data_IF_723612057836
#
_entry.id   IF_723612057836
#
_cell.length_a   1.000
_cell.length_b   1.000
_cell.length_c   1.000
_cell.angle_alpha   90.00
_cell.angle_beta   90.00
_cell.angle_gamma   90.00
#
_symmetry.space_group_name_H-M   'P 1'
#
loop_
_entity.id
_entity.type
_entity.pdbx_description
1 polymer ?
#
# COMPACT_ATOMS: atom_id res chain seq x y z
N UNK A 1 17.49 -18.73 -3.37
CA UNK A 1 18.98 -17.56 -3.44
C UNK A 1 18.69 -16.07 -3.11
N UNK A 2 18.57 -15.04 -2.18
CA UNK A 2 18.16 -14.30 -2.16
C UNK A 2 18.49 -13.35 -2.89
N UNK A 3 17.88 -12.63 -4.04
CA UNK A 3 18.97 -11.73 -4.84
C UNK A 3 19.27 -10.33 -3.70
N UNK A 4 20.77 -10.24 -3.92
CA UNK A 4 21.38 -8.76 -3.40
C UNK A 4 20.58 -8.16 -3.52
N UNK A 5 19.91 -7.25 -2.31
CA UNK A 5 19.21 -6.13 -2.38
C UNK A 5 20.24 -4.87 -2.12
N UNK A 6 21.17 -4.87 -1.47
CA UNK A 6 22.10 -3.90 -1.10
C UNK A 6 22.37 -2.94 -1.63
N UNK A 7 22.16 -3.16 -3.53
CA UNK A 7 21.92 -2.00 -4.33
C UNK A 7 21.18 -0.93 -4.22
N UNK A 8 19.68 -1.20 -3.31
CA UNK A 8 18.12 -0.43 -3.17
C UNK A 8 18.84 1.14 -2.48
N UNK A 9 19.90 0.57 -1.54
CA UNK A 9 20.83 2.01 -0.55
C UNK A 9 21.78 2.40 -1.25
N UNK A 10 22.33 2.07 -2.59
CA UNK A 10 23.83 2.73 -3.14
C UNK A 10 23.29 4.23 -3.53
N UNK A 11 24.27 4.71 -3.76
CA UNK A 11 24.39 5.96 -4.56
C UNK A 11 23.69 5.87 -6.56
N UNK A 12 22.70 6.08 -6.49
CA UNK A 12 21.88 6.28 -7.67
C UNK A 12 22.77 6.74 -9.23
N UNK A 13 24.31 7.44 -9.20
CA UNK A 13 24.98 7.08 -10.20
C UNK A 13 25.55 5.86 -9.90
N UNK A 14 25.68 4.90 -9.55
CA UNK A 14 26.80 3.44 -9.04
C UNK A 14 26.01 2.83 -9.87
N UNK A 15 26.78 1.93 -10.79
CA UNK A 15 26.63 0.85 -11.89
C UNK A 15 25.24 -0.23 -11.15
N UNK A 16 26.04 -0.70 -10.04
CA UNK A 16 25.46 -1.63 -9.18
C UNK A 16 23.66 -1.23 -8.79
N UNK A 17 23.79 0.32 -8.72
CA UNK A 17 22.17 0.27 -8.15
C UNK A 17 21.65 0.54 -9.78
N UNK A 18 22.01 0.93 -11.31
CA UNK A 18 20.97 1.85 -12.42
C UNK A 18 21.42 -0.09 -12.76
N UNK A 19 21.84 -1.33 -12.65
CA UNK A 19 21.65 -2.70 -12.46
C UNK A 19 20.13 -2.85 -12.18
N UNK A 20 20.43 -2.84 -10.79
CA UNK A 20 19.86 -3.00 -9.56
C UNK A 20 18.00 -2.78 -10.17
N UNK A 21 18.06 -1.51 -10.43
CA UNK A 21 17.21 -0.89 -11.09
C UNK A 21 16.26 -1.59 -12.32
N UNK A 22 17.32 -1.71 -13.23
CA UNK A 22 16.78 -2.23 -14.07
C UNK A 22 16.52 -3.47 -14.36
N UNK A 23 16.77 -4.58 -13.97
CA UNK A 23 16.34 -5.67 -13.18
C UNK A 23 15.03 -5.71 -12.81
N UNK A 24 15.07 -4.88 -11.63
CA UNK A 24 13.10 -4.80 -10.74
C UNK A 24 12.36 -4.28 -12.04
N UNK A 25 12.80 -3.41 -12.71
CA UNK A 25 11.51 -2.36 -14.01
C UNK A 25 11.50 -3.92 -14.52
N UNK A 26 12.28 -4.33 -15.09
CA UNK A 26 11.88 -5.49 -15.95
C UNK A 26 11.37 -6.81 -15.59
N UNK A 27 11.48 -7.21 -14.08
CA UNK A 27 10.49 -7.89 -13.53
C UNK A 27 9.18 -7.43 -13.42
N UNK A 28 9.30 -6.14 -12.61
CA UNK A 28 7.91 -5.71 -12.44
C UNK A 28 6.66 -5.29 -13.52
N UNK A 29 7.34 -5.90 -14.76
CA UNK A 29 6.75 -5.54 -16.16
C UNK A 29 6.79 -6.06 -16.60
N UNK A 30 7.32 -7.34 -16.30
CA UNK A 30 7.43 -8.95 -17.59
C UNK A 30 6.66 -9.38 -17.12
N UNK A 31 6.07 -9.96 -18.32
CA UNK A 31 4.58 -10.87 -18.19
C UNK A 31 3.23 -10.96 -18.74
N UNK A 32 2.74 -9.72 -19.17
CA UNK A 32 1.64 -9.66 -20.02
C UNK A 32 1.17 -8.67 -21.08
N UNK A 33 0.98 -9.07 -22.03
CA UNK A 33 0.30 -7.93 -22.90
C UNK A 33 -0.98 -7.16 -22.42
N UNK A 34 -0.23 -5.80 -21.84
CA UNK A 34 -1.47 -5.17 -21.18
C UNK A 34 -1.05 -4.53 -19.96
N UNK A 35 -0.15 -5.67 -19.16
CA UNK A 35 0.22 -4.79 -18.27
C UNK A 35 1.11 -3.68 -18.31
N UNK A 36 0.50 -2.71 -18.51
CA UNK A 36 1.36 -0.75 -18.68
C UNK A 36 1.48 -0.49 -17.54
N UNK A 37 0.86 -0.94 -16.65
CA UNK A 37 1.17 -0.20 -15.35
C UNK A 37 1.89 -1.27 -14.32
N UNK A 38 2.26 -0.91 -13.01
CA UNK A 38 2.85 -1.64 -11.54
C UNK A 38 2.56 -0.17 -10.37
N UNK A 39 2.36 -1.02 -9.18
CA UNK A 39 2.88 -0.72 -8.06
C UNK A 39 4.09 0.49 -8.00
N UNK A 40 4.21 1.66 -7.77
CA UNK A 40 5.27 2.27 -7.77
C UNK A 40 5.87 2.42 -5.77
N UNK A 41 7.59 1.21 -5.79
CA UNK A 41 7.92 1.34 -4.59
C UNK A 41 8.50 2.29 -4.21
N UNK A 42 8.43 3.37 -4.43
CA UNK A 42 9.35 4.54 -4.09
C UNK A 42 8.95 4.83 -3.20
N UNK A 43 9.57 5.58 -2.02
CA UNK A 43 9.67 6.06 -0.35
C UNK A 43 8.09 7.17 -0.66
N UNK A 44 7.79 7.59 -1.49
CA UNK A 44 6.46 8.29 -1.43
C UNK A 44 5.29 7.68 -2.15
N UNK A 45 4.97 6.50 -2.81
CA UNK A 45 4.38 5.83 -3.45
C UNK A 45 4.25 4.64 -2.38
N UNK A 46 5.42 4.15 -2.06
CA UNK A 46 5.10 3.00 -0.57
C UNK A 46 4.23 1.63 -1.41
N UNK A 47 3.87 1.76 -2.65
CA UNK A 47 3.41 0.21 -3.45
C UNK A 47 1.72 0.57 -3.07
N UNK A 48 1.38 1.93 -3.17
CA UNK A 48 -0.15 2.25 -3.28
C UNK A 48 0.00 3.16 -4.60
N UNK A 49 0.38 3.09 -5.52
CA UNK A 49 -0.13 4.43 -6.62
C UNK A 49 0.75 3.31 -8.14
N UNK A 50 -0.26 2.86 -8.97
CA UNK A 50 -0.25 2.58 -10.24
C UNK A 50 0.35 3.52 -11.13
N UNK A 51 1.44 3.40 -11.64
CA UNK A 51 2.43 3.99 -12.09
C UNK A 51 2.83 3.20 -13.59
N UNK A 52 3.14 3.81 -15.02
CA UNK A 52 4.05 3.60 -16.32
C UNK A 52 4.93 3.12 -16.10
N UNK A 53 5.62 2.39 -16.41
CA UNK A 53 7.15 1.61 -16.22
C UNK A 53 7.94 3.56 -16.29
N UNK A 54 8.11 4.22 -16.84
CA UNK A 54 8.97 5.48 -16.97
C UNK A 54 8.37 6.00 -15.86
N UNK A 55 7.42 6.43 -15.29
CA UNK A 55 6.80 7.14 -14.15
C UNK A 55 7.62 6.28 -13.20
N UNK A 56 7.76 5.08 -13.00
CA UNK A 56 8.13 4.80 -11.91
C UNK A 56 9.61 4.64 -11.77
N UNK A 57 10.37 4.10 -13.09
CA UNK A 57 11.66 4.60 -13.23
C UNK A 57 11.92 6.44 -12.59
N UNK A 58 11.07 7.05 -13.02
CA UNK A 58 11.29 8.35 -12.76
C UNK A 58 11.56 8.54 -11.27
N UNK A 59 10.91 8.05 -10.34
CA UNK A 59 9.93 8.29 -9.12
C UNK A 59 11.12 7.64 -8.21
N UNK A 60 11.63 6.93 -8.96
CA UNK A 60 12.32 5.55 -8.32
C UNK A 60 14.48 6.47 -7.94
N UNK A 61 14.50 7.23 -8.55
CA UNK A 61 15.17 8.15 -9.33
C UNK A 61 15.69 9.61 -8.20
N UNK A 62 14.39 9.66 -8.48
CA UNK A 62 13.71 11.11 -7.57
C UNK A 62 14.12 11.01 -6.07
N UNK A 63 13.23 9.86 -5.58
CA UNK A 63 12.94 9.61 -4.34
C UNK A 63 13.48 8.15 -3.85
N UNK A 64 14.05 7.38 -4.57
CA UNK A 64 14.48 6.05 -3.99
C UNK A 64 13.62 5.20 -3.78
N UNK A 65 13.91 3.70 -4.07
CA UNK A 65 13.18 2.57 -3.45
C UNK A 65 12.75 2.54 -1.99
N UNK A 66 11.75 2.40 -1.15
CA UNK A 66 11.50 2.18 -0.11
C UNK A 66 12.70 0.79 0.30
N UNK A 67 13.06 1.49 1.66
CA UNK A 67 14.44 0.22 2.20
C UNK A 67 13.34 -1.02 3.18
N UNK A 68 12.05 -0.48 3.23
CA UNK A 68 11.80 -1.59 3.86
C UNK A 68 10.76 -2.50 2.73
N UNK A 69 10.69 -2.50 1.41
CA UNK A 69 10.02 -3.30 0.48
C UNK A 69 11.56 -4.11 -0.03
N UNK A 70 11.61 -4.84 0.79
CA UNK A 70 12.97 -5.89 0.48
C UNK A 70 12.18 -7.16 -0.25
N UNK A 71 10.78 -7.49 0.19
CA UNK A 71 10.28 -8.84 -0.89
C UNK A 71 9.60 -7.98 -1.47
N UNK A 72 9.51 -8.43 -3.22
CA UNK A 72 9.07 -8.15 -3.91
C UNK A 72 7.89 -8.61 -4.71
N UNK A 73 6.95 -8.75 -3.62
CA UNK A 73 5.63 -9.59 -3.73
C UNK A 73 4.73 -9.15 -4.61
N UNK A 74 4.53 -7.63 -4.94
CA UNK A 74 3.43 -7.35 -5.64
C UNK A 74 4.47 -7.09 -7.23
N UNK A 75 5.44 -7.29 -7.53
CA UNK A 75 6.19 -7.14 -8.87
C UNK A 75 6.93 -9.03 -8.94
N UNK A 76 6.13 -10.08 -8.34
CA UNK A 76 6.48 -11.32 -9.16
C UNK A 76 7.69 -11.51 -8.52
N UNK A 77 7.85 -11.91 -7.18
CA UNK A 77 9.26 -12.18 -6.73
C UNK A 77 8.40 -13.60 -6.10
N UNK A 78 8.46 -14.68 -5.70
CA UNK A 78 7.96 -15.70 -5.20
C UNK A 78 8.52 -15.37 -3.42
N UNK A 79 7.03 -15.33 -2.88
CA UNK A 79 8.12 -15.82 -1.34
C UNK A 79 8.67 -17.43 -1.17
N UNK A 80 9.78 -17.03 -0.62
CA UNK A 80 10.86 -18.08 -0.26
C UNK A 80 9.89 -19.58 1.07
N UNK A 81 8.37 -19.29 0.68
CA UNK A 81 8.03 -20.14 2.08
C UNK A 81 7.44 -21.56 1.37
N UNK A 82 8.32 -22.10 0.82
CA UNK A 82 8.32 -23.68 0.03
C UNK A 82 9.61 -24.25 0.49
N UNK A 83 10.12 -24.66 1.32
CA UNK A 83 10.55 -25.93 1.41
C UNK A 83 11.44 -25.82 3.12
N UNK A 84 10.40 -25.96 4.28
CA UNK A 84 11.18 -27.54 4.88
C UNK A 84 9.69 -28.10 5.63
N UNK A 85 8.80 -28.93 5.35
CA UNK A 85 8.72 -29.58 6.25
C UNK A 85 9.03 -30.49 6.98
N UNK A 86 9.35 -30.02 8.78
CA UNK A 86 9.18 -31.41 9.64
C UNK A 86 9.48 -29.99 11.02
N UNK A 87 8.11 -30.59 12.02
CA UNK A 87 7.88 -29.84 12.79
C UNK A 87 8.50 -29.13 13.98
N UNK A 88 7.68 -27.93 14.23
CA UNK A 88 8.21 -27.91 15.87
C UNK A 88 6.93 -26.49 16.18
N UNK A 89 6.24 -26.46 17.50
CA UNK A 89 5.76 -25.68 17.81
C UNK A 89 6.26 -24.27 18.13
N UNK A 90 6.18 -23.22 17.60
CA UNK A 90 6.28 -21.71 17.69
C UNK A 90 5.76 -20.75 17.62
N UNK A 91 4.86 -20.08 18.69
CA UNK A 91 3.82 -18.88 18.25
C UNK A 91 4.79 -17.78 18.19
N UNK A 92 4.92 -17.43 16.68
CA UNK A 92 5.27 -16.30 16.21
C UNK A 92 4.07 -14.65 15.56
N UNK A 93 3.61 -14.37 16.25
CA UNK A 93 2.32 -13.06 15.82
C UNK A 93 3.12 -12.08 14.93
N UNK A 94 3.64 -12.41 13.60
CA UNK A 94 4.14 -11.36 12.77
C UNK A 94 2.62 -11.17 11.19
N UNK A 95 1.24 -11.54 11.53
CA UNK A 95 0.26 -11.16 10.88
C UNK A 95 -0.29 -9.55 10.81
N UNK A 96 -0.43 -9.03 11.80
CA UNK A 96 -1.47 -7.90 11.72
C UNK A 96 -0.93 -7.01 11.06
N UNK A 97 0.76 -6.40 11.00
CA UNK A 97 1.03 -5.26 10.45
C UNK A 97 0.27 -5.01 8.85
N UNK A 98 1.15 -5.88 8.55
CA UNK A 98 0.73 -6.03 6.92
C UNK A 98 -0.28 -5.90 6.47
N UNK A 99 -1.77 -6.75 6.93
CA UNK A 99 -3.15 -6.64 6.56
C UNK A 99 -3.54 -5.50 7.26
N UNK A 100 -3.45 -4.63 8.11
CA UNK A 100 -3.42 -3.03 8.48
C UNK A 100 -2.55 -2.22 7.69
N UNK A 101 -1.65 -2.49 6.53
CA UNK A 101 -0.78 -1.95 5.73
C UNK A 101 -1.93 -1.67 4.36
N UNK A 102 -2.42 -3.27 4.14
CA UNK A 102 -3.14 -3.35 2.82
C UNK A 102 -4.20 -2.87 2.92
N UNK A 103 -4.82 -2.53 4.27
CA UNK A 103 -6.42 -1.88 4.11
C UNK A 103 -6.16 -0.93 4.26
N UNK A 104 -5.77 0.11 4.96
CA UNK A 104 -5.00 1.16 4.79
C UNK A 104 -4.84 2.21 3.22
N UNK A 105 -4.24 1.23 2.56
CA UNK A 105 -3.65 1.79 1.21
C UNK A 105 -5.14 1.63 0.32
N UNK A 106 -5.91 0.56 0.49
CA UNK A 106 -7.47 0.41 -0.05
C UNK A 106 -8.16 1.23 0.23
N UNK A 107 -8.37 1.71 1.31
CA UNK A 107 -9.05 3.07 1.68
C UNK A 107 -8.92 4.19 1.18
N UNK A 108 -8.03 4.20 0.95
CA UNK A 108 -7.32 5.60 0.70
C UNK A 108 -7.52 5.94 -0.91
N UNK A 109 -7.18 4.82 -1.17
CA UNK A 109 -8.08 5.01 -2.76
C UNK A 109 -9.47 4.85 -3.11
N UNK A 110 -9.91 4.70 -1.94
CA UNK A 110 -11.65 5.08 -2.07
C UNK A 110 -12.14 6.39 -2.06
N UNK A 111 -11.24 7.10 -1.42
CA UNK A 111 -11.76 8.62 -1.18
C UNK A 111 -10.81 9.69 -2.01
N UNK A 112 -10.37 9.18 -3.15
CA UNK A 112 -10.35 10.19 -4.43
C UNK A 112 -11.13 10.77 -5.23
N UNK A 113 -12.30 10.91 -5.68
CA UNK A 113 -13.11 11.06 -6.70
C UNK A 113 -12.06 11.66 -7.72
N UNK A 114 -13.09 10.00 -8.62
CA UNK A 114 -12.16 9.93 -10.36
C UNK A 114 -12.33 11.38 -10.81
N UNK A 115 -10.81 11.99 -11.08
CA UNK A 115 -10.74 13.00 -11.81
C UNK A 115 -10.49 12.62 -13.10
N UNK A 116 -11.47 11.86 -14.25
CA UNK A 116 -11.28 11.65 -15.31
C UNK A 116 -11.14 12.56 -16.03
N UNK A 117 -10.12 13.05 -16.38
CA UNK A 117 -10.07 13.60 -17.17
C UNK A 117 -9.84 13.12 -19.03
N UNK A 118 -11.21 12.15 -19.34
CA UNK A 118 -11.35 11.64 -20.66
C UNK A 118 -11.61 13.04 -22.04
N UNK A 119 -10.47 13.75 -22.84
CA UNK A 119 -11.13 14.41 -23.82
C UNK A 119 -11.41 14.02 -25.06
N UNK A 120 -12.26 13.76 -25.33
CA UNK A 120 -12.69 14.19 -26.46
C UNK A 120 -12.61 12.24 -27.35
N UNK A 121 -13.99 11.99 -28.63
CA UNK A 121 -15.11 12.43 -29.01
C UNK A 121 -15.74 11.43 -30.00
N UNK A 122 -16.91 11.17 -30.22
CA UNK A 122 -17.36 10.69 -31.82
C UNK A 122 -17.80 9.58 -31.21
N UNK A 123 -18.96 8.93 -31.90
CA UNK A 123 -20.18 9.50 -32.82
C UNK A 123 -21.42 8.32 -32.51
N UNK A 124 -22.22 9.36 -32.21
CA UNK A 124 -23.74 8.76 -32.51
C UNK A 124 -24.77 7.55 -32.79
N UNK A 125 -25.68 6.84 -32.01
CA UNK A 125 -27.24 6.21 -32.26
C UNK A 125 -26.88 4.91 -33.21
N UNK A 126 -27.99 4.03 -32.64
CA UNK A 126 -29.43 3.73 -32.00
C UNK A 126 -30.22 2.82 -31.56
N UNK A 127 -30.43 2.62 -30.55
CA UNK A 127 -31.29 2.14 -30.11
C UNK A 127 -31.80 0.23 -30.30
N UNK A 128 -32.35 -0.75 -28.92
CA UNK A 128 -33.42 -1.15 -29.28
C UNK A 128 -33.26 -1.95 -27.54
N UNK A 129 -35.02 -2.09 -27.00
CA UNK A 129 -35.28 -2.44 -25.40
C UNK A 129 -35.48 -3.98 -25.95
N UNK A 130 -35.69 -4.63 -24.67
CA UNK A 130 -36.30 -5.31 -24.49
C UNK A 130 -36.28 -5.88 -22.82
N UNK A 131 -37.66 -5.95 -22.10
CA UNK A 131 -38.08 -6.27 -20.69
C UNK A 131 -37.79 -7.78 -20.38
N UNK A 132 -37.36 -8.36 -19.21
CA UNK A 132 -37.25 -9.54 -19.22
C UNK A 132 -37.01 -10.28 -17.66
N UNK A 133 -37.72 -10.30 -16.48
CA UNK A 133 -37.51 -11.14 -15.80
C UNK A 133 -36.99 -11.80 -14.75
N UNK A 134 -36.57 -11.51 -13.86
CA UNK A 134 -35.94 -11.77 -12.21
C UNK A 134 -36.18 -13.58 -12.33
N UNK A 135 -35.53 -14.36 -11.48
CA UNK A 135 -35.52 -15.02 -10.14
C UNK A 135 -34.49 -15.42 -9.38
N UNK A 136 -35.02 -15.28 -8.47
CA UNK A 136 -34.36 -15.10 -6.87
C UNK A 136 -33.46 -16.50 -6.82
N UNK A 137 -32.42 -16.63 -6.72
CA UNK A 137 -31.91 -17.50 -6.34
C UNK A 137 -30.24 -17.03 -5.49
N UNK A 138 -30.93 -16.58 -4.12
CA UNK A 138 -29.84 -16.21 -3.19
C UNK A 138 -29.49 -17.79 -2.46
N UNK A 139 -27.63 -17.94 -3.23
CA UNK A 139 -27.23 -18.82 -2.42
C UNK A 139 -26.39 -18.33 -1.56
N UNK A 140 -26.66 -18.92 0.06
CA UNK A 140 -26.21 -18.59 1.30
C UNK A 140 -24.74 -18.45 1.35
N UNK A 141 -24.22 -17.16 1.78
CA UNK A 141 -23.14 -17.45 3.15
C UNK A 141 -22.00 -18.29 2.66
N UNK A 142 -20.96 -17.74 1.98
CA UNK A 142 -19.46 -17.93 2.33
C UNK A 142 -19.14 -16.74 3.31
N UNK A 143 -19.28 -16.61 4.88
CA UNK A 143 -18.84 -15.90 6.02
C UNK A 143 -17.05 -15.81 5.48
N UNK A 144 -17.31 -14.55 4.80
CA UNK A 144 -15.65 -13.92 4.67
C UNK A 144 -15.44 -12.88 6.36
N UNK A 145 -14.88 -13.67 7.32
CA UNK A 145 -15.24 -13.40 8.59
C UNK A 145 -13.27 -12.99 9.21
N UNK A 146 -12.51 -13.13 8.12
CA UNK A 146 -11.19 -12.58 8.47
C UNK A 146 -11.39 -11.24 7.76
N UNK A 147 -11.69 -11.01 6.42
CA UNK A 147 -11.62 -9.75 6.15
C UNK A 147 -12.50 -8.63 6.75
N UNK A 148 -13.52 -9.25 7.86
CA UNK A 148 -14.38 -8.28 8.44
C UNK A 148 -13.59 -8.03 9.80
N UNK A 149 -12.51 -8.67 10.11
CA UNK A 149 -11.68 -8.68 11.31
C UNK A 149 -11.00 -7.50 11.40
N UNK A 150 -9.63 -7.26 10.31
CA UNK A 150 -8.91 -5.96 10.36
C UNK A 150 -9.93 -4.68 9.86
N UNK A 151 -10.82 -4.52 8.82
CA UNK A 151 -11.74 -4.04 8.62
C UNK A 151 -12.49 -2.71 9.96
N UNK A 152 -12.52 -3.98 11.07
CA UNK A 152 -13.52 -3.75 12.06
C UNK A 152 -12.27 -2.75 13.51
N UNK A 153 -11.11 -3.47 13.10
CA UNK A 153 -9.92 -3.12 13.85
C UNK A 153 -9.58 -1.14 13.63
N UNK A 154 -9.52 -1.53 11.81
CA UNK A 154 -9.06 0.04 11.93
C UNK A 154 -10.50 1.16 11.87
N UNK A 155 -11.32 0.79 11.51
CA UNK A 155 -12.50 1.71 12.02
C UNK A 155 -12.91 1.96 13.48
N UNK A 156 -12.41 1.00 14.13
CA UNK A 156 -12.52 1.19 15.59
C UNK A 156 -11.06 2.12 16.05
N UNK A 157 -9.89 2.27 15.34
CA UNK A 157 -8.54 3.44 15.38
C UNK A 157 -8.79 4.31 14.51
N UNK A 158 -10.13 4.12 13.63
CA UNK A 158 -10.29 5.94 13.19
C UNK A 158 -11.34 6.98 14.57
N UNK A 159 -12.28 5.64 14.94
CA UNK A 159 -13.29 6.64 15.82
C UNK A 159 -11.72 6.75 17.37
N UNK A 160 -11.18 5.87 17.55
CA UNK A 160 -10.18 6.28 18.47
C UNK A 160 -9.58 7.59 18.17
N UNK A 161 -9.32 7.71 16.92
CA UNK A 161 -8.30 9.17 16.64
C UNK A 161 -9.10 10.08 16.85
N UNK A 162 -10.49 10.52 15.94
CA UNK A 162 -11.40 11.23 16.54
C UNK A 162 -11.90 11.49 17.36
N UNK A 163 -11.49 11.46 19.08
CA UNK A 163 -12.27 11.53 20.11
C UNK A 163 -10.92 12.51 20.66
N UNK A 164 -11.60 13.14 21.91
CA UNK A 164 -10.55 14.28 22.05
C UNK A 164 -9.54 13.73 23.15
N UNK A 165 -7.95 14.19 23.12
CA UNK A 165 -6.65 13.99 23.37
C UNK A 165 -7.43 13.57 24.98
N UNK A 166 -7.74 14.05 25.99
CA UNK A 166 -8.17 13.32 27.09
C UNK A 166 -9.34 14.27 27.45
N UNK A 167 -10.48 13.85 28.19
CA UNK A 167 -11.72 14.20 29.00
C UNK A 167 -11.82 15.46 29.10
N UNK A 168 -12.53 16.06 28.58
CA UNK A 168 -12.78 17.55 28.20
C UNK A 168 -12.04 18.37 27.51
N UNK A 169 -10.76 18.09 26.35
CA UNK A 169 -10.06 18.79 25.49
C UNK A 169 -10.98 18.99 24.55
N UNK A 170 -11.00 20.61 24.46
CA UNK A 170 -11.48 21.39 23.31
C UNK A 170 -11.42 21.18 22.11
N UNK A 171 -9.45 21.40 21.95
CA UNK A 171 -8.60 21.99 21.36
C UNK A 171 -8.54 20.52 20.07
N UNK A 172 -7.68 19.95 20.77
CA UNK A 172 -7.26 18.56 20.15
C UNK A 172 -7.90 17.19 20.21
N UNK A 173 -8.03 16.79 19.36
CA UNK A 173 -7.84 15.08 19.47
C UNK A 173 -6.95 14.44 19.34
N UNK A 174 -6.83 13.29 19.68
CA UNK A 174 -6.15 12.32 19.61
C UNK A 174 -5.27 12.21 18.60
N UNK A 175 -5.74 12.34 17.25
CA UNK A 175 -5.08 12.29 16.05
C UNK A 175 -4.09 13.96 15.79
N UNK A 176 -4.63 14.70 16.00
CA UNK A 176 -4.51 16.32 16.03
C UNK A 176 -3.19 16.19 16.92
N UNK A 177 -3.11 15.32 18.00
CA UNK A 177 -1.76 15.90 18.77
C UNK A 177 -0.89 14.91 18.45
N UNK A 178 -1.22 13.38 17.95
CA UNK A 178 -0.11 12.92 17.04
C UNK A 178 0.90 13.42 16.01
N UNK A 179 -0.25 13.95 15.15
CA UNK A 179 0.53 15.00 13.65
C UNK A 179 1.22 16.36 14.22
N UNK A 180 0.96 16.79 15.22
CA UNK A 180 1.70 18.03 16.09
C UNK A 180 2.80 17.77 16.74
N UNK A 181 2.75 16.64 17.26
CA UNK A 181 4.61 15.80 17.75
C UNK A 181 4.79 15.30 16.80
N UNK A 182 4.91 14.53 16.06
CA UNK A 182 5.36 14.03 14.28
C UNK A 182 5.97 15.44 13.54
N UNK A 183 5.26 16.54 13.48
CA UNK A 183 5.77 17.67 12.70
C UNK A 183 6.95 18.11 13.83
N UNK A 184 6.64 18.21 14.93
CA UNK A 184 8.19 18.89 16.32
C UNK A 184 9.01 17.74 16.02
N UNK A 185 8.56 16.37 15.82
CA UNK A 185 9.96 15.30 15.77
C UNK A 185 10.94 15.44 14.39
N UNK A 186 9.91 15.88 13.36
CA UNK A 186 10.41 16.03 11.97
C UNK A 186 11.29 17.53 12.08
N UNK A 187 10.46 18.30 12.05
CA UNK A 187 11.36 19.99 12.59
C UNK A 187 12.69 20.22 13.76
N UNK A 188 12.82 19.33 14.40
CA UNK A 188 13.31 19.45 15.88
C UNK A 188 14.61 18.00 15.54
N UNK A 189 14.11 17.50 14.70
CA UNK A 189 14.86 16.17 15.07
C UNK A 189 14.64 15.19 16.48
N UNK A 190 13.84 15.08 16.74
CA UNK A 190 13.48 14.38 18.21
C UNK A 190 13.69 12.86 17.81
N UNK A 191 14.12 12.43 18.68
CA UNK A 191 14.27 10.72 19.22
C UNK A 191 13.32 10.25 18.90
N UNK A 192 12.90 8.86 18.63
CA UNK A 192 12.04 8.05 18.50
C UNK A 192 11.49 7.71 20.19
N UNK A 193 12.96 7.71 21.09
CA UNK A 193 12.22 7.66 22.53
C UNK A 193 12.39 8.68 23.15
N UNK A 194 12.25 10.16 22.28
CA UNK A 194 11.85 11.06 22.85
C UNK A 194 10.54 11.72 23.23
N UNK A 195 10.30 11.04 21.34
CA UNK A 195 8.60 10.87 21.28
C UNK A 195 7.98 10.02 22.35
N UNK A 196 8.65 8.97 22.31
CA UNK A 196 8.05 7.75 23.07
C UNK A 196 7.49 8.22 24.53
N UNK A 197 8.54 8.43 25.40
CA UNK A 197 8.46 9.48 26.42
C UNK A 197 7.26 10.39 26.73
N UNK A 198 6.42 11.11 25.67
CA UNK A 198 5.87 12.23 25.58
C UNK A 198 3.93 11.51 25.48
N UNK A 199 4.11 9.96 24.77
CA UNK A 199 3.06 9.23 24.64
C UNK A 199 2.95 8.22 25.67
#
# INVERSE_FOLDING_TARGET
MARDRIWMDMNRDSAEWQSGIKEFLDLAFDGSPGRSTALCPCRRCLNAIYKERDEVHLDLLMNGMDPSYTCWKYHGEDSDDESTAEGSEGEGVRGDDFAVRDLLNTLIRSTEPENSKTTGEGTSEEMLHDDGNIPEGSAEGRSNEEAGGCAKAFFALLKDAEKELYPGCKELTKLSFIVRLYQIKCLFGLSNRACEAVL
#
